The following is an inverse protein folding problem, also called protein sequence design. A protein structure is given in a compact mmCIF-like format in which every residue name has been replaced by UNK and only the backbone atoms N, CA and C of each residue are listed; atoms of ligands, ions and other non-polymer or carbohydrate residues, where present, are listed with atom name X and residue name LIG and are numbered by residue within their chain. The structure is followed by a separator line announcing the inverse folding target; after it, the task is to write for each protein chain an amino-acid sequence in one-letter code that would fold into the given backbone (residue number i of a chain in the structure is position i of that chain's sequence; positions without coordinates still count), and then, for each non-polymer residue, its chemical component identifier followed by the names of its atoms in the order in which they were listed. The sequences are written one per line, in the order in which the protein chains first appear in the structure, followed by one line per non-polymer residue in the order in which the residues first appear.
data_IF_714192969566
#
_entry.id   IF_714192969566
#
_cell.length_a   1.000
_cell.length_b   1.000
_cell.length_c   1.000
_cell.angle_alpha   90.00
_cell.angle_beta   90.00
_cell.angle_gamma   90.00
#
_symmetry.space_group_name_H-M   'P 1'
#
loop_
_entity.id
_entity.type
_entity.pdbx_description
1 polymer ?
#
# COMPACT_ATOMS: atom_id res chain seq x y z
N UNK A 1 24.29 13.05 -8.73
CA UNK A 1 24.42 14.78 -8.97
C UNK A 1 24.84 14.71 -10.58
N UNK A 2 26.06 14.16 -10.76
CA UNK A 2 26.95 14.08 -11.88
C UNK A 2 26.44 13.76 -12.96
N UNK A 3 25.38 12.96 -12.89
CA UNK A 3 24.24 11.68 -14.28
C UNK A 3 23.32 12.65 -14.59
N UNK A 4 22.67 13.88 -13.91
CA UNK A 4 21.68 14.73 -14.23
C UNK A 4 22.59 16.14 -14.51
N UNK A 5 23.45 16.21 -13.81
CA UNK A 5 24.12 18.27 -13.38
C UNK A 5 23.16 19.21 -13.08
N UNK A 6 22.07 18.57 -12.26
CA UNK A 6 21.25 19.52 -10.74
C UNK A 6 21.84 18.45 -9.37
N UNK A 7 21.36 19.64 -8.76
CA UNK A 7 21.28 19.31 -6.75
C UNK A 7 20.16 18.38 -6.59
N UNK A 8 20.34 17.42 -6.03
CA UNK A 8 18.98 16.31 -5.91
C UNK A 8 18.68 16.79 -4.37
N UNK A 9 17.79 17.17 -4.15
CA UNK A 9 17.22 17.15 -2.57
C UNK A 9 16.33 16.26 -2.11
N UNK A 10 16.66 15.84 -0.85
CA UNK A 10 15.78 14.47 -0.61
C UNK A 10 14.79 15.22 0.13
N UNK A 11 13.58 14.66 0.22
CA UNK A 11 12.60 15.23 0.28
C UNK A 11 12.29 15.16 2.00
N UNK A 12 12.09 15.21 2.86
CA UNK A 12 11.56 14.96 4.22
C UNK A 12 10.21 14.21 4.67
N UNK A 13 10.10 13.46 5.45
CA UNK A 13 8.70 12.45 5.06
C UNK A 13 7.45 13.01 5.33
N UNK A 14 7.43 14.34 5.81
CA UNK A 14 6.53 15.30 6.15
C UNK A 14 6.06 16.20 4.75
N UNK A 15 7.09 16.56 3.68
CA UNK A 15 7.12 17.09 2.41
C UNK A 15 6.69 16.29 1.66
N UNK A 16 7.04 14.68 1.73
CA UNK A 16 6.39 13.61 0.95
C UNK A 16 5.04 13.27 1.13
N UNK A 17 4.86 13.44 2.43
CA UNK A 17 2.99 12.99 2.21
C UNK A 17 2.32 14.06 1.77
N UNK A 18 2.99 15.33 2.16
CA UNK A 18 2.37 16.54 1.92
C UNK A 18 2.31 16.52 0.28
N UNK A 19 2.96 16.46 -0.46
CA UNK A 19 3.35 16.45 -1.78
C UNK A 19 2.23 15.37 -2.50
N UNK A 20 2.33 14.05 -2.14
CA UNK A 20 1.19 12.97 -2.50
C UNK A 20 -0.14 13.41 -2.19
N UNK A 21 -0.12 13.85 -0.85
CA UNK A 21 -1.79 14.63 -0.98
C UNK A 21 -2.25 15.45 -1.88
N UNK A 22 -1.49 16.82 -2.20
CA UNK A 22 -1.46 17.36 -3.02
C UNK A 22 -1.56 16.79 -4.62
N UNK A 23 -0.92 15.81 -4.72
CA UNK A 23 -1.12 15.02 -6.00
C UNK A 23 -2.21 13.99 -6.07
N UNK A 24 -2.35 13.73 -4.99
CA UNK A 24 -3.91 13.01 -5.01
C UNK A 24 -5.39 13.68 -5.35
N UNK A 25 -5.26 15.15 -4.63
CA UNK A 25 -6.25 16.17 -4.71
C UNK A 25 -6.43 16.67 -6.02
N UNK A 26 -5.28 16.67 -7.15
CA UNK A 26 -5.43 17.05 -8.57
C UNK A 26 -6.49 15.90 -9.56
N UNK A 27 -6.14 14.91 -8.86
CA UNK A 27 -7.40 13.90 -9.52
C UNK A 27 -8.58 13.71 -9.17
N UNK A 28 -8.99 14.23 -7.91
CA UNK A 28 -10.20 13.99 -7.17
C UNK A 28 -10.43 14.94 -5.74
N UNK A 29 -11.45 15.33 -5.94
CA UNK A 29 -11.74 15.77 -4.47
C UNK A 29 -11.58 14.97 -3.20
N UNK A 30 -10.68 14.79 -2.19
CA UNK A 30 -10.53 14.15 -1.26
C UNK A 30 -11.55 14.84 -0.44
N UNK A 31 -12.36 13.35 0.22
CA UNK A 31 -13.56 13.65 1.58
C UNK A 31 -12.78 13.33 2.47
N UNK A 32 -13.27 13.69 3.75
CA UNK A 32 -12.85 13.13 5.15
C UNK A 32 -12.17 11.80 5.41
N UNK A 33 -10.90 11.58 5.77
CA UNK A 33 -10.98 9.94 5.14
C UNK A 33 -8.85 9.92 5.81
N UNK A 34 -8.21 8.91 5.11
CA UNK A 34 -6.79 8.91 5.74
C UNK A 34 -6.27 8.39 4.39
N UNK A 35 -5.64 9.14 3.91
CA UNK A 35 -5.06 9.25 2.65
C UNK A 35 -3.24 7.97 2.77
N UNK A 36 -3.55 6.73 2.07
CA UNK A 36 -1.97 6.31 2.26
C UNK A 36 -1.94 6.00 0.84
N UNK A 37 -0.13 6.28 1.41
CA UNK A 37 1.24 5.77 -0.29
C UNK A 37 1.97 4.55 0.38
N UNK A 38 1.77 3.43 -0.23
CA UNK A 38 2.36 1.93 -0.17
C UNK A 38 3.98 2.61 -1.25
N UNK A 39 4.82 3.07 -0.52
CA UNK A 39 6.05 2.95 -1.18
C UNK A 39 6.76 1.51 -1.02
N UNK A 40 8.29 1.41 -1.72
CA UNK A 40 9.08 0.05 -1.56
C UNK A 40 9.62 0.53 -0.42
N UNK A 41 9.92 2.04 0.13
CA UNK A 41 10.86 1.56 1.59
C UNK A 41 9.69 1.96 2.84
N UNK A 42 8.94 2.63 2.26
CA UNK A 42 8.04 3.62 3.72
C UNK A 42 6.76 3.41 3.08
N UNK A 43 5.78 3.49 4.00
CA UNK A 43 4.22 3.87 4.03
C UNK A 43 4.19 5.26 4.89
N UNK A 44 3.91 6.03 3.74
CA UNK A 44 3.46 7.37 4.23
C UNK A 44 1.03 7.44 4.82
N UNK A 45 0.88 7.47 5.53
CA UNK A 45 -0.31 8.13 6.14
C UNK A 45 -0.66 9.48 6.31
N UNK A 46 -1.73 10.09 5.88
CA UNK A 46 -2.03 11.19 5.81
C UNK A 46 -3.51 11.65 6.20
N UNK A 47 -3.90 12.16 6.99
CA UNK A 47 -4.86 12.03 7.69
C UNK A 47 -5.75 13.46 6.78
N UNK A 48 -6.71 13.43 6.62
CA UNK A 48 -7.68 14.40 5.95
C UNK A 48 -8.56 14.70 6.56
N UNK A 49 -8.87 16.16 7.26
CA UNK A 49 -9.95 16.62 8.12
C UNK A 49 -10.46 17.34 7.37
N UNK A 50 -11.84 17.90 7.48
CA UNK A 50 -12.83 18.64 6.69
C UNK A 50 -12.23 20.37 6.74
N UNK A 51 -11.27 20.73 7.64
CA UNK A 51 -10.63 21.75 7.67
C UNK A 51 -9.46 22.24 7.05
N UNK A 52 -8.72 21.16 6.38
CA UNK A 52 -7.79 21.66 5.70
C UNK A 52 -6.66 21.41 6.79
N UNK A 53 -6.72 20.80 7.71
CA UNK A 53 -5.36 20.29 8.15
C UNK A 53 -5.11 18.93 7.92
N UNK A 54 -3.73 18.59 7.51
CA UNK A 54 -3.46 17.19 7.25
C UNK A 54 -2.19 16.98 7.71
N UNK A 55 -1.97 16.06 8.90
CA UNK A 55 -1.09 15.70 9.91
C UNK A 55 -0.47 14.61 8.73
N UNK A 56 0.43 14.15 8.48
CA UNK A 56 1.65 13.15 7.91
C UNK A 56 2.54 12.72 8.41
N UNK A 57 2.43 11.22 8.24
CA UNK A 57 3.42 10.81 8.97
C UNK A 57 3.84 9.69 8.27
N UNK A 58 5.57 9.42 8.65
CA UNK A 58 6.37 8.13 7.31
C UNK A 58 6.74 6.82 8.43
N UNK A 59 6.27 5.93 8.00
CA UNK A 59 6.61 4.49 8.36
C UNK A 59 7.71 3.99 7.95
N UNK A 60 9.00 3.88 8.30
CA UNK A 60 10.19 2.62 7.52
C UNK A 60 9.73 1.55 7.42
N UNK A 61 8.41 1.06 6.66
CA UNK A 61 8.40 0.20 6.08
C UNK A 61 7.17 0.10 4.85
N UNK A 62 7.87 -0.52 3.46
CA UNK A 62 7.57 -0.36 2.09
C UNK A 62 7.41 -2.32 2.02
N UNK A 63 6.90 -2.21 0.76
CA UNK A 63 6.42 -3.19 0.58
C UNK A 63 8.06 -4.27 -0.17
N UNK A 64 8.84 -3.35 -0.90
CA UNK A 64 10.32 -3.68 -0.98
C UNK A 64 11.03 -4.21 -0.05
N UNK A 65 11.07 -3.64 0.91
CA UNK A 65 11.94 -3.56 2.02
C UNK A 65 11.02 -4.69 2.85
N UNK A 66 9.92 -4.83 3.11
CA UNK A 66 9.36 -6.12 3.40
C UNK A 66 9.47 -7.61 3.00
N UNK A 67 9.51 -7.19 1.51
CA UNK A 67 10.29 -8.37 0.74
C UNK A 67 11.24 -8.91 1.15
N UNK A 68 12.44 -8.05 0.64
CA UNK A 68 14.19 -8.25 1.07
C UNK A 68 13.99 -9.22 2.61
N UNK A 69 13.26 -8.69 3.68
CA UNK A 69 13.72 -8.54 4.83
C UNK A 69 12.90 -10.15 5.44
N UNK A 70 11.66 -10.94 4.74
CA UNK A 70 10.98 -11.17 4.94
C UNK A 70 10.71 -12.49 4.26
N UNK A 71 10.59 -12.29 2.98
CA UNK A 71 10.12 -13.39 1.68
C UNK A 71 11.52 -14.21 1.10
N UNK A 72 11.56 -15.39 1.33
CA UNK A 72 13.06 -16.41 0.85
C UNK A 72 12.36 -16.74 -0.55
N UNK A 73 11.13 -16.50 -1.60
CA UNK A 73 11.19 -16.90 -2.53
C UNK A 73 10.26 -15.74 -3.31
N UNK A 74 9.71 -16.15 -4.61
CA UNK A 74 9.07 -14.92 -5.14
C UNK A 74 7.34 -14.35 -4.61
N UNK A 75 7.01 -15.81 -4.59
CA UNK A 75 5.75 -15.24 -3.66
C UNK A 75 6.07 -16.39 -1.68
N UNK A 76 5.52 -14.93 -1.33
CA UNK A 76 5.70 -15.55 0.01
C UNK A 76 5.09 -16.53 0.84
N UNK A 77 5.42 -17.73 1.36
CA UNK A 77 4.53 -18.36 2.40
C UNK A 77 3.61 -17.72 3.43
N UNK A 78 2.76 -18.81 3.68
CA UNK A 78 1.65 -18.36 4.53
C UNK A 78 1.97 -17.88 6.03
N UNK A 79 3.45 -18.29 6.70
CA UNK A 79 3.96 -17.75 7.70
C UNK A 79 4.86 -16.64 6.88
N UNK A 80 5.48 -16.69 6.45
CA UNK A 80 6.27 -15.32 6.18
C UNK A 80 5.04 -14.28 5.81
N UNK A 81 3.83 -14.36 5.16
CA UNK A 81 2.74 -13.73 5.27
C UNK A 81 2.42 -12.82 6.67
N UNK A 82 2.02 -13.65 7.65
CA UNK A 82 2.09 -13.43 9.03
C UNK A 82 3.07 -12.99 9.28
N UNK A 83 4.32 -12.81 9.24
CA UNK A 83 5.23 -12.40 9.55
C UNK A 83 5.21 -10.79 9.50
N UNK A 84 4.84 -10.45 8.25
CA UNK A 84 5.00 -9.56 7.53
C UNK A 84 4.11 -8.53 8.26
N UNK A 85 2.44 -9.14 8.09
CA UNK A 85 1.47 -8.92 8.96
C UNK A 85 2.08 -8.06 9.80
N UNK A 86 2.69 -9.31 10.59
CA UNK A 86 2.81 -9.06 12.78
C UNK A 86 3.84 -7.86 12.45
N UNK A 87 4.77 -7.60 11.91
CA UNK A 87 6.01 -6.93 11.98
C UNK A 87 5.49 -5.48 11.38
N UNK A 88 4.88 -5.47 10.63
CA UNK A 88 4.42 -4.17 10.39
C UNK A 88 2.57 -3.50 11.18
N UNK A 89 1.79 -4.46 11.50
CA UNK A 89 0.91 -4.21 12.71
C UNK A 89 2.39 -3.60 14.24
N UNK A 90 3.45 -4.21 14.32
CA UNK A 90 3.79 -3.64 15.23
C UNK A 90 4.51 -2.27 15.31
N UNK A 91 5.07 -1.83 13.81
CA UNK A 91 5.84 -0.55 13.36
C UNK A 91 4.39 0.13 13.66
N UNK A 92 3.21 0.05 13.31
CA UNK A 92 1.79 0.85 13.02
C UNK A 92 1.71 1.46 14.44
N UNK A 93 1.34 0.28 15.87
CA UNK A 93 0.88 0.43 16.72
C UNK A 93 2.06 1.08 17.70
N UNK A 94 3.29 1.60 17.00
CA UNK A 94 4.73 1.88 17.63
C UNK A 94 4.10 3.73 17.07
N UNK A 95 3.34 3.86 16.52
CA UNK A 95 3.27 5.75 16.32
C UNK A 95 2.17 6.13 17.17
N UNK A 96 2.52 7.75 17.75
CA UNK A 96 2.34 8.21 19.02
C UNK A 96 0.56 8.55 18.83
N UNK A 97 0.06 8.88 17.78
CA UNK A 97 -0.87 9.28 17.32
C UNK A 97 -2.10 8.33 16.14
N UNK A 98 -2.08 7.42 16.58
CA UNK A 98 -2.36 5.96 14.90
C UNK A 98 -4.40 6.60 15.19
N UNK A 99 -4.77 7.03 16.61
CA UNK A 99 -6.48 7.33 16.55
C UNK A 99 -6.57 8.10 15.15
N UNK A 100 -5.95 9.01 15.15
CA UNK A 100 -6.05 10.40 14.46
C UNK A 100 -5.74 10.02 12.93
N UNK A 101 -5.60 8.43 12.82
CA UNK A 101 -5.62 7.75 11.07
C UNK A 101 -6.73 7.25 10.86
N UNK A 102 -7.76 6.63 11.63
CA UNK A 102 -8.69 5.85 11.71
C UNK A 102 -9.75 6.86 10.77
N UNK A 103 -10.19 5.81 9.93
CA UNK A 103 -10.95 6.46 9.49
C UNK A 103 -11.87 5.61 8.60
N UNK A 104 -13.54 5.19 8.08
CA UNK A 104 -14.42 4.77 7.27
C UNK A 104 -13.76 4.61 5.94
N UNK A 105 -12.95 5.51 5.63
CA UNK A 105 -12.59 5.63 4.32
C UNK A 105 -11.04 6.13 4.32
N UNK A 106 -10.37 4.54 3.21
CA UNK A 106 -8.85 4.85 2.77
C UNK A 106 -8.29 4.86 1.61
N UNK A 107 -7.57 6.08 1.36
CA UNK A 107 -7.47 6.64 -0.05
C UNK A 107 -6.14 6.72 -0.21
N UNK A 108 -5.95 5.37 -1.61
CA UNK A 108 -4.60 4.76 -1.79
C UNK A 108 -4.30 5.24 -2.99
N UNK A 109 -3.03 6.29 -3.00
CA UNK A 109 -2.16 6.27 -4.34
C UNK A 109 -0.71 5.26 -4.47
N UNK A 110 0.14 5.66 -4.83
CA UNK A 110 1.03 4.97 -5.17
C UNK A 110 1.13 3.59 -6.08
N UNK A 111 2.40 2.95 -6.40
CA UNK A 111 2.25 1.84 -6.96
C UNK A 111 1.82 0.51 -6.82
N UNK A 112 1.75 0.50 -5.50
CA UNK A 112 1.43 -0.89 -4.83
C UNK A 112 -0.25 -0.88 -5.07
N UNK A 113 -0.78 -0.09 -4.38
CA UNK A 113 -2.25 0.32 -5.00
C UNK A 113 -2.80 -0.21 -6.41
N UNK A 114 -2.42 0.81 -7.01
CA UNK A 114 -2.48 0.58 -8.92
C UNK A 114 -2.10 -1.28 -9.11
N UNK A 115 -0.94 -1.51 -8.54
CA UNK A 115 -1.16 -3.02 -8.84
C UNK A 115 -2.24 -3.80 -8.03
N UNK A 116 -2.36 -3.63 -6.61
CA UNK A 116 -3.49 -4.39 -6.31
C UNK A 116 -4.80 -4.31 -7.36
N UNK A 117 -5.37 -2.57 -7.27
CA UNK A 117 -6.37 -2.62 -8.14
C UNK A 117 -6.19 -3.56 -9.57
N UNK A 118 -5.23 -3.36 -10.11
CA UNK A 118 -5.01 -3.94 -11.38
C UNK A 118 -5.03 -5.81 -10.69
N UNK A 119 -4.74 -6.51 -10.12
CA UNK A 119 -4.46 -7.90 -9.51
C UNK A 119 -6.53 -8.15 -9.43
N UNK A 120 -6.98 -7.39 -8.35
CA UNK A 120 -8.57 -7.11 -8.43
C UNK A 120 -8.86 -7.62 -9.58
N UNK A 121 -8.76 -7.10 -11.06
CA UNK A 121 -9.35 -6.46 -12.07
C UNK A 121 -9.03 -7.73 -12.96
N UNK A 122 -7.94 -8.55 -12.74
CA UNK A 122 -7.44 -9.74 -12.95
C UNK A 122 -8.05 -10.80 -12.80
N UNK A 123 -8.41 -11.32 -11.55
CA UNK A 123 -9.15 -11.94 -10.76
C UNK A 123 -10.60 -12.27 -10.99
N UNK A 124 -11.27 -11.27 -11.09
CA UNK A 124 -12.81 -11.54 -10.93
C UNK A 124 -13.38 -11.09 -12.33
N UNK A 125 -12.28 -10.80 -13.31
CA UNK A 125 -12.52 -10.57 -14.67
C UNK A 125 -13.12 -9.23 -15.18
N UNK A 126 -13.12 -7.85 -14.47
CA UNK A 126 -13.58 -6.61 -14.70
C UNK A 126 -12.17 -6.11 -15.96
N UNK A 127 -12.25 -6.01 -17.21
CA UNK A 127 -11.26 -5.08 -18.06
C UNK A 127 -10.92 -3.61 -17.64
N UNK A 128 -12.01 -3.49 -16.24
CA UNK A 128 -11.86 -1.81 -16.11
C UNK A 128 -11.15 -1.83 -14.46
N UNK A 129 -10.12 -1.37 -14.15
CA UNK A 129 -9.88 -0.98 -12.96
C UNK A 129 -10.66 -0.45 -12.22
N UNK A 130 -10.74 -1.33 -10.66
CA UNK A 130 -11.90 -0.79 -9.87
C UNK A 130 -11.37 0.51 -9.25
N UNK A 131 -12.15 1.24 -9.15
CA UNK A 131 -11.66 3.17 -8.26
C UNK A 131 -11.82 2.68 -7.46
N UNK A 132 -12.12 1.23 -6.30
CA UNK A 132 -12.35 0.81 -5.29
C UNK A 132 -12.26 -0.44 -5.05
N UNK A 133 -11.71 -0.97 -4.04
CA UNK A 133 -10.93 -1.89 -3.41
C UNK A 133 -11.76 -2.50 -2.02
N UNK A 134 -12.69 -3.39 -1.90
CA UNK A 134 -13.74 -3.74 -0.89
C UNK A 134 -12.38 -4.49 0.25
N UNK A 135 -13.10 -4.60 1.11
CA UNK A 135 -12.13 -5.91 2.23
C UNK A 135 -12.55 -7.18 1.19
N UNK A 136 -14.07 -7.66 1.23
CA UNK A 136 -14.07 -9.09 0.32
C UNK A 136 -12.82 -9.36 -0.83
N UNK A 137 -12.47 -8.19 -1.81
CA UNK A 137 -11.93 -8.31 -2.69
C UNK A 137 -10.38 -8.42 -2.05
N UNK A 138 -9.94 -8.39 -1.03
CA UNK A 138 -8.52 -8.35 -0.06
C UNK A 138 -8.73 -9.89 0.52
N UNK A 139 -9.95 -10.12 0.95
CA UNK A 139 -10.41 -11.33 1.27
C UNK A 139 -10.22 -12.75 0.00
N UNK A 140 -10.38 -12.02 -1.02
CA UNK A 140 -10.55 -13.59 -1.88
C UNK A 140 -8.89 -13.47 -2.46
N UNK A 141 -8.60 -11.83 -2.53
CA UNK A 141 -6.78 -12.15 -3.26
C UNK A 141 -5.95 -12.84 -1.73
N UNK A 142 -6.24 -12.99 -0.97
CA UNK A 142 -5.94 -13.66 0.05
C UNK A 142 -6.30 -15.39 0.18
N UNK A 143 -7.38 -15.56 -0.07
CA UNK A 143 -7.57 -17.05 -0.41
C UNK A 143 -7.36 -17.47 -1.43
N UNK A 144 -7.14 -16.82 -2.43
CA UNK A 144 -6.74 -17.18 -3.78
C UNK A 144 -4.95 -17.70 -3.53
N UNK A 145 -4.32 -16.93 -2.53
CA UNK A 145 -2.80 -17.07 -2.75
C UNK A 145 -2.80 -17.93 -2.20
N UNK A 146 -3.61 -18.05 -1.07
CA UNK A 146 -3.49 -19.46 0.16
C UNK A 146 -3.99 -20.99 -0.75
N UNK A 147 -5.36 -20.78 -1.20
CA UNK A 147 -6.03 -22.15 -2.05
C UNK A 147 -5.24 -22.59 -3.51
N UNK A 148 -4.56 -21.42 -4.22
CA UNK A 148 -4.21 -21.56 -5.57
C UNK A 148 -3.05 -20.80 -5.73
N UNK A 149 -1.70 -20.95 -5.40
CA UNK A 149 -0.79 -20.10 -5.36
C UNK A 149 -0.18 -19.55 -7.14
N UNK A 150 -0.47 -21.06 -7.64
CA UNK A 150 -0.35 -21.07 -9.42
C UNK A 150 -0.90 -20.31 -10.11
N UNK A 151 -2.05 -20.59 -9.64
CA UNK A 151 -3.75 -19.25 -10.26
C UNK A 151 -2.99 -17.23 -10.06
N UNK A 152 -2.89 -17.65 -8.72
CA UNK A 152 -2.44 -16.12 -8.29
C UNK A 152 -1.19 -15.66 -8.88
N UNK A 153 0.08 -16.27 -8.71
CA UNK A 153 1.34 -15.84 -9.22
C UNK A 153 1.24 -15.34 -10.94
N UNK A 154 0.35 -16.77 -11.51
CA UNK A 154 -0.13 -16.24 -13.08
C UNK A 154 -0.65 -15.03 -13.67
N UNK A 155 -1.87 -15.09 -12.28
CA UNK A 155 -2.56 -13.70 -12.50
C UNK A 155 -1.91 -12.41 -12.17
N UNK A 156 -0.83 -12.29 -11.37
CA UNK A 156 0.17 -10.93 -10.71
C UNK A 156 0.88 -11.03 -11.91
N UNK A 157 1.55 -12.05 -12.72
CA UNK A 157 2.76 -11.67 -13.63
C UNK A 157 1.92 -10.93 -14.36
N UNK A 158 0.66 -11.32 -14.69
CA UNK A 158 -0.24 -10.58 -16.01
C UNK A 158 -0.76 -9.38 -15.53
N UNK A 159 -1.37 -8.89 -14.38
CA UNK A 159 -1.92 -8.08 -13.86
C UNK A 159 -0.55 -7.08 -13.22
N UNK A 160 1.02 -7.44 -13.13
CA UNK A 160 1.77 -6.41 -12.30
C UNK A 160 3.09 -7.06 -12.50
N UNK A 161 3.56 -7.25 -13.86
CA UNK A 161 4.94 -7.64 -13.65
C UNK A 161 5.71 -7.52 -13.42
N UNK A 162 6.54 -6.27 -13.20
CA UNK A 162 7.29 -5.15 -12.34
C UNK A 162 7.36 -5.25 -11.19
N UNK A 163 6.31 -5.84 -10.49
CA UNK A 163 6.03 -5.99 -8.99
C UNK A 163 5.60 -7.10 -8.59
N UNK A 164 5.74 -8.08 -9.26
CA UNK A 164 5.71 -9.87 -8.73
C UNK A 164 5.80 -9.84 -7.01
N UNK A 165 7.07 -9.61 -7.12
CA UNK A 165 7.83 -9.89 -5.97
C UNK A 165 7.39 -8.61 -4.59
N UNK A 166 6.86 -7.74 -4.75
CA UNK A 166 6.32 -6.78 -3.63
C UNK A 166 4.82 -6.90 -4.08
N UNK A 167 4.19 -7.33 -4.80
CA UNK A 167 2.60 -7.21 -4.82
C UNK A 167 2.11 -7.99 -3.24
N UNK A 168 2.30 -9.05 -2.87
CA UNK A 168 1.86 -9.80 -2.19
C UNK A 168 2.38 -9.08 -0.49
N UNK A 169 3.71 -8.83 -0.42
CA UNK A 169 4.04 -7.69 0.83
C UNK A 169 3.35 -6.41 0.95
N UNK A 170 2.75 -5.72 -0.56
CA UNK A 170 1.90 -4.32 -0.56
C UNK A 170 0.43 -4.66 -0.18
N UNK A 171 0.27 -5.96 -0.77
CA UNK A 171 -1.17 -6.47 -0.19
C UNK A 171 -1.37 -6.03 1.20
N UNK A 172 -0.74 -7.19 1.93
CA UNK A 172 -0.39 -7.07 3.65
C UNK A 172 -0.17 -5.99 4.24
N UNK A 173 0.29 -5.30 3.76
CA UNK A 173 0.37 -3.46 4.58
C UNK A 173 -0.81 -3.37 3.96
N UNK A 174 -1.69 -3.08 2.84
CA UNK A 174 -2.79 -2.02 2.68
C UNK A 174 -4.03 -3.24 3.03
N UNK A 175 -3.82 -4.60 3.35
CA UNK A 175 -4.72 -4.83 4.46
C UNK A 175 -4.81 -5.01 5.68
N UNK A 176 -3.35 -4.76 6.21
CA UNK A 176 -3.11 -4.72 7.96
C UNK A 176 -3.36 -3.13 8.00
N UNK A 177 -3.35 -2.28 7.50
CA UNK A 177 -3.77 -0.49 7.19
C UNK A 177 -5.79 -0.34 7.34
N UNK A 178 -6.31 -1.38 6.32
CA UNK A 178 -7.21 -1.41 6.67
C UNK A 178 -7.81 -2.41 7.73
N UNK A 179 -7.38 -2.99 8.39
CA UNK A 179 -7.97 -3.53 9.48
C UNK A 179 -7.62 -3.10 11.14
N UNK A 180 -6.61 -2.07 10.70
CA UNK A 180 -6.11 -1.37 11.86
C UNK A 180 -6.95 0.24 11.98
N UNK A 181 -6.73 0.79 10.78
CA UNK A 181 -7.34 2.16 10.38
C UNK A 181 -8.85 2.41 10.13
N UNK A 182 -9.65 1.33 10.06
CA UNK A 182 -11.11 1.12 9.32
C UNK A 182 -12.06 0.44 9.69
#
# INVERSE_FOLDING_TARGET
ETAINHKVRVLSAREEAHLGFVGASIGAPLAAGTLIDVGGGSTELTALAADGDHAGISIPFGCVLAYANYVRCIIPTPAECRTIADAFRKELQALPNLEGYRSERLYGIGGSVRALAKMVAAVWGDDTRPKSISRKDMEGLADLLQGDVSVFAHRAVKAAPDRVHSLVPGMIIVRTLAEELG
#
